data_IF_741102566945
#
_entry.id   IF_741102566945
#
_cell.length_a   1.000
_cell.length_b   1.000
_cell.length_c   1.000
_cell.angle_alpha   90.00
_cell.angle_beta   90.00
_cell.angle_gamma   90.00
#
_symmetry.space_group_name_H-M   'P 1'
#
loop_
_entity.id
_entity.type
_entity.pdbx_description
1 polymer ?
#
# COMPACT_ATOMS: atom_id res chain seq x y z
N UNK A 1 7.79 -9.37 -0.05
CA UNK A 1 6.98 -7.57 -0.66
C UNK A 1 7.13 -7.69 -1.49
N UNK A 2 6.64 -6.88 -2.79
CA UNK A 2 7.24 -6.19 -3.99
C UNK A 2 7.79 -4.72 -3.47
N UNK A 3 8.74 -4.43 -4.45
CA UNK A 3 9.46 -3.37 -4.21
C UNK A 3 9.04 -2.23 -4.92
N UNK A 4 8.26 -2.45 -5.55
CA UNK A 4 7.53 -1.90 -6.24
C UNK A 4 5.82 -0.69 -5.86
N UNK A 5 5.93 -0.84 -4.22
CA UNK A 5 5.45 -0.32 -3.40
C UNK A 5 6.37 0.33 -2.52
N UNK A 6 6.92 1.36 -2.75
CA UNK A 6 7.71 2.42 -2.11
C UNK A 6 7.20 3.35 -0.95
N UNK A 7 5.56 3.09 -0.53
CA UNK A 7 5.25 3.52 0.47
C UNK A 7 4.25 2.78 0.88
N UNK A 8 3.98 2.79 2.30
CA UNK A 8 3.36 2.28 2.91
C UNK A 8 2.19 3.26 3.79
N UNK A 9 0.88 2.95 3.59
CA UNK A 9 -0.16 3.51 4.63
C UNK A 9 -0.65 3.09 5.69
N UNK A 10 -0.30 3.32 6.88
CA UNK A 10 -0.59 2.71 8.53
C UNK A 10 -2.12 3.62 9.02
N UNK A 11 -3.10 3.06 9.20
CA UNK A 11 -3.66 3.74 9.55
C UNK A 11 -4.21 3.07 11.22
N UNK A 12 -4.31 3.49 12.52
CA UNK A 12 -4.56 2.98 13.90
C UNK A 12 -5.77 3.47 14.35
N UNK A 13 -6.85 2.45 14.69
CA UNK A 13 -7.86 2.77 15.45
C UNK A 13 -8.24 2.11 16.13
N UNK A 14 -9.14 2.92 17.21
CA UNK A 14 -9.95 2.06 18.44
C UNK A 14 -11.85 1.74 18.13
N UNK A 15 -12.09 1.88 16.93
CA UNK A 15 -13.80 2.44 16.78
C UNK A 15 -13.86 0.99 15.67
N UNK A 16 -13.08 0.05 15.43
CA UNK A 16 -12.93 -0.94 14.81
C UNK A 16 -14.24 -2.40 15.66
N UNK A 17 -15.61 -2.31 15.42
CA UNK A 17 -16.38 -2.68 15.72
C UNK A 17 -16.25 -4.39 16.35
N UNK A 18 -16.20 -4.92 17.53
CA UNK A 18 -15.59 -6.54 18.21
C UNK A 18 -14.23 -6.21 17.87
N UNK A 19 -13.69 -5.54 18.18
CA UNK A 19 -11.70 -5.48 18.17
C UNK A 19 -11.76 -3.90 18.83
N UNK A 20 -10.93 -4.23 19.83
CA UNK A 20 -10.25 -3.01 20.83
C UNK A 20 -9.12 -2.24 20.33
N UNK A 21 -8.45 -2.54 19.47
CA UNK A 21 -7.46 -1.87 18.05
C UNK A 21 -7.62 -2.65 17.13
N UNK A 22 -7.40 -1.95 15.96
CA UNK A 22 -7.32 -2.40 14.45
C UNK A 22 -6.19 -1.56 14.38
N UNK A 23 -5.43 -2.21 13.49
CA UNK A 23 -4.56 -1.59 12.10
C UNK A 23 -4.61 -1.88 11.00
N UNK A 24 -4.88 -0.87 9.66
CA UNK A 24 -4.67 -0.98 8.40
C UNK A 24 -3.56 -0.25 8.08
N UNK A 25 -2.86 -1.53 6.92
CA UNK A 25 -1.68 -1.36 6.62
C UNK A 25 -1.84 -1.69 4.57
N UNK A 26 -1.64 -0.60 4.77
CA UNK A 26 -1.71 -0.63 2.92
C UNK A 26 -0.33 -0.30 1.94
N UNK A 27 0.28 -1.26 1.26
CA UNK A 27 1.17 -0.97 0.78
C UNK A 27 0.66 0.00 -0.84
N UNK A 28 1.54 0.82 -0.88
CA UNK A 28 1.18 1.60 -2.06
C UNK A 28 2.37 2.08 -3.11
N UNK A 29 1.97 1.87 -4.32
CA UNK A 29 3.08 2.48 -5.71
C UNK A 29 3.96 3.86 -5.46
N UNK A 30 3.21 4.80 -4.85
CA UNK A 30 3.07 6.27 -4.96
C UNK A 30 2.81 6.87 -3.51
N UNK A 31 2.79 8.09 -2.48
CA UNK A 31 2.52 8.59 -1.53
C UNK A 31 1.19 9.02 -1.83
N UNK A 32 0.08 9.39 -1.09
CA UNK A 32 -1.20 10.33 -1.00
C UNK A 32 -0.56 11.77 -1.97
N UNK A 33 -1.29 12.05 -2.63
CA UNK A 33 -0.98 13.19 -3.61
C UNK A 33 -0.17 13.06 -4.71
N UNK A 34 0.45 11.83 -5.14
CA UNK A 34 1.25 11.45 -6.51
C UNK A 34 0.75 12.00 -7.43
N UNK A 35 -0.38 12.19 -7.53
CA UNK A 35 -0.72 12.86 -9.24
C UNK A 35 -0.64 14.49 -9.13
N UNK A 36 -0.69 15.19 -7.87
CA UNK A 36 -0.23 16.28 -8.05
C UNK A 36 1.37 17.03 -7.78
N UNK A 37 2.00 15.97 -7.23
CA UNK A 37 2.88 15.98 -6.90
C UNK A 37 3.86 15.61 -7.85
N UNK A 38 3.85 14.71 -8.67
CA UNK A 38 4.85 13.80 -9.61
C UNK A 38 5.26 12.70 -8.96
N UNK A 39 5.71 12.65 -7.46
CA UNK A 39 6.44 12.04 -7.06
C UNK A 39 5.49 10.45 -6.84
N UNK A 40 6.54 9.24 -7.00
CA UNK A 40 5.99 8.34 -7.07
C UNK A 40 5.12 7.20 -8.31
N UNK A 41 4.93 8.41 -9.61
CA UNK A 41 4.22 7.84 -10.44
C UNK A 41 5.23 7.42 -11.48
N UNK A 42 4.55 5.61 -11.61
CA UNK A 42 4.97 4.96 -13.20
C UNK A 42 3.94 5.21 -14.15
N UNK A 43 4.53 5.91 -15.42
CA UNK A 43 3.61 6.23 -16.38
C UNK A 43 3.68 5.13 -17.61
N UNK A 44 2.81 4.16 -18.28
CA UNK A 44 2.94 3.16 -19.23
C UNK A 44 2.42 4.34 -20.64
N UNK A 45 3.25 3.36 -21.56
CA UNK A 45 2.81 3.92 -23.04
C UNK A 45 1.68 3.33 -23.03
N UNK A 46 0.91 3.56 -24.09
CA UNK A 46 0.26 2.54 -24.68
C UNK A 46 0.82 1.02 -25.24
N UNK A 47 -0.47 0.08 -24.17
CA UNK A 47 -0.31 -1.27 -24.63
C UNK A 47 0.93 -2.01 -23.35
N UNK A 48 1.37 -1.03 -22.56
CA UNK A 48 2.21 -1.73 -21.47
C UNK A 48 1.00 -1.96 -20.15
N UNK A 49 1.49 -3.29 -19.50
CA UNK A 49 0.97 -3.50 -18.30
C UNK A 49 1.81 -3.35 -17.04
N UNK A 50 1.41 -2.92 -16.29
CA UNK A 50 1.89 -3.38 -14.77
C UNK A 50 1.48 -3.97 -13.70
N UNK A 51 2.01 -4.88 -13.14
CA UNK A 51 1.34 -5.80 -12.17
C UNK A 51 2.30 -5.73 -11.28
N UNK A 52 1.82 -5.58 -9.64
CA UNK A 52 2.50 -5.50 -8.31
C UNK A 52 1.59 -7.03 -7.33
N UNK A 53 2.83 -8.09 -6.78
CA UNK A 53 2.34 -8.25 -5.82
C UNK A 53 2.17 -8.27 -4.01
N UNK A 54 1.87 -8.37 -3.55
CA UNK A 54 1.27 -8.24 -1.67
C UNK A 54 1.02 -9.27 -1.07
N UNK A 55 1.07 -9.15 -0.35
CA UNK A 55 0.47 -10.78 0.60
C UNK A 55 1.10 -10.39 2.10
N UNK A 56 1.12 -11.07 2.97
CA UNK A 56 1.04 -10.88 4.71
C UNK A 56 1.46 -12.29 4.48
N UNK A 57 2.69 -13.07 4.98
CA UNK A 57 3.02 -13.89 6.09
C UNK A 57 2.94 -14.00 7.00
N UNK A 58 2.68 -14.87 8.07
CA UNK A 58 2.93 -14.77 9.45
C UNK A 58 3.44 -16.21 10.34
N UNK A 59 4.61 -15.83 10.66
CA UNK A 59 5.39 -16.78 11.70
C UNK A 59 4.90 -16.80 13.21
N UNK A 60 4.18 -17.94 13.70
CA UNK A 60 3.57 -18.25 14.96
C UNK A 60 5.36 -18.85 15.70
N UNK A 61 5.25 -18.15 16.72
CA UNK A 61 6.19 -18.19 17.79
C UNK A 61 5.73 -19.66 18.55
#
# INVERSE_FOLDING_TARGET
QDESCGYVHIFVTTELPGRPRAVAIEPMTGPANAFNSGVGLRWLPPGESFTMTWGIDAVLG
#
